data_IF_632602626927
#
_entry.id   IF_632602626927
#
_cell.length_a   1.000
_cell.length_b   1.000
_cell.length_c   1.000
_cell.angle_alpha   90.00
_cell.angle_beta   90.00
_cell.angle_gamma   90.00
#
_symmetry.space_group_name_H-M   'P 1'
#
loop_
_entity.id
_entity.type
_entity.pdbx_description
1 polymer ?
#
# COMPACT_ATOMS: atom_id res chain seq x y z
N UNK A 1 -3.80 14.25 -15.09
CA UNK A 1 -2.47 13.62 -15.06
C UNK A 1 -2.25 12.01 -15.02
N UNK A 2 -1.40 11.92 -15.70
CA UNK A 2 -1.42 10.67 -16.15
C UNK A 2 -0.21 9.55 -15.44
N UNK A 3 -0.34 8.10 -15.30
CA UNK A 3 0.27 7.50 -14.38
C UNK A 3 2.11 8.04 -14.96
N UNK A 4 2.22 8.15 -16.27
CA UNK A 4 3.29 8.55 -16.81
C UNK A 4 4.18 9.87 -16.17
N UNK A 5 3.33 10.83 -16.28
CA UNK A 5 3.42 11.73 -15.57
C UNK A 5 3.78 11.66 -14.13
N UNK A 6 2.92 10.94 -13.23
CA UNK A 6 2.79 10.83 -11.82
C UNK A 6 4.53 9.95 -12.15
N UNK A 7 4.95 9.13 -12.63
CA UNK A 7 6.15 8.60 -12.48
C UNK A 7 7.30 9.41 -13.00
N UNK A 8 7.11 10.01 -13.79
CA UNK A 8 8.18 10.77 -13.79
C UNK A 8 8.92 12.37 -13.08
N UNK A 9 7.65 13.09 -12.33
CA UNK A 9 7.98 13.57 -11.21
C UNK A 9 8.46 13.16 -9.84
N UNK A 10 7.62 11.76 -9.58
CA UNK A 10 7.58 11.19 -8.38
C UNK A 10 9.62 10.42 -8.39
N UNK A 11 9.78 10.03 -9.16
CA UNK A 11 10.92 9.45 -9.88
C UNK A 11 11.81 10.58 -9.44
N UNK A 12 12.25 11.33 -9.94
CA UNK A 12 13.18 12.44 -9.38
C UNK A 12 12.98 13.01 -8.05
N UNK A 13 11.84 12.88 -7.74
CA UNK A 13 11.59 13.29 -6.20
C UNK A 13 12.44 12.23 -5.23
N UNK A 14 12.29 10.80 -5.60
CA UNK A 14 12.40 10.20 -5.11
C UNK A 14 14.22 9.64 -4.91
N UNK A 15 14.37 9.70 -6.01
CA UNK A 15 15.93 9.72 -6.44
C UNK A 15 17.02 11.07 -5.44
N UNK A 16 16.41 12.23 -5.38
CA UNK A 16 16.89 13.25 -4.78
C UNK A 16 17.19 12.91 -3.27
N UNK A 17 15.24 12.67 -2.84
CA UNK A 17 15.81 12.20 -1.48
C UNK A 17 16.58 11.39 -0.70
N UNK A 18 16.69 10.12 -1.67
CA UNK A 18 17.44 8.86 -1.62
C UNK A 18 18.76 8.92 -1.51
N UNK A 19 19.09 9.85 -2.41
CA UNK A 19 20.77 10.43 -2.69
C UNK A 19 21.01 11.48 -1.10
N UNK A 20 20.31 11.86 -0.53
CA UNK A 20 20.77 12.43 0.82
C UNK A 20 20.60 11.84 1.75
N UNK A 21 19.87 10.65 1.51
CA UNK A 21 19.77 9.28 2.90
C UNK A 21 21.07 8.84 2.68
N UNK A 22 21.80 8.36 1.57
CA UNK A 22 22.67 7.08 1.18
C UNK A 22 23.48 8.24 1.65
N UNK A 23 23.88 9.39 1.61
CA UNK A 23 25.38 10.70 2.02
C UNK A 23 25.23 9.90 3.88
N UNK A 24 23.88 10.89 4.11
CA UNK A 24 24.18 11.45 5.64
C UNK A 24 23.00 10.24 6.39
N UNK A 25 22.31 9.46 6.13
CA UNK A 25 21.67 8.45 7.23
C UNK A 25 21.82 7.06 6.39
N UNK A 26 22.90 6.00 5.81
CA UNK A 26 23.27 5.24 5.25
C UNK A 26 22.29 4.00 5.65
N UNK A 27 22.30 3.53 6.91
CA UNK A 27 21.96 2.77 7.58
C UNK A 27 20.53 2.88 8.33
N UNK A 28 19.95 3.89 8.30
CA UNK A 28 18.27 3.86 8.25
C UNK A 28 17.35 3.21 7.18
N UNK A 29 16.37 3.01 7.98
CA UNK A 29 14.85 1.86 7.83
C UNK A 29 14.40 3.17 6.51
N UNK A 30 13.79 2.97 5.16
CA UNK A 30 13.30 3.45 4.01
C UNK A 30 12.24 2.78 3.92
N UNK A 31 11.13 3.67 3.62
CA UNK A 31 9.83 3.37 3.44
C UNK A 31 9.55 4.41 2.60
N UNK A 32 8.86 3.90 1.49
CA UNK A 32 8.62 4.62 -0.01
C UNK A 32 7.31 4.81 -0.07
N UNK A 33 6.40 5.58 0.09
CA UNK A 33 4.89 5.99 -0.42
C UNK A 33 4.66 6.07 -1.70
N UNK A 34 5.49 6.79 -2.48
CA UNK A 34 5.41 7.49 -3.35
C UNK A 34 5.19 6.69 -4.61
N UNK A 35 4.10 7.17 -5.02
CA UNK A 35 3.30 6.21 -6.10
C UNK A 35 4.07 6.72 -7.58
N UNK A 36 4.40 5.50 -8.51
CA UNK A 36 4.02 4.38 -8.44
C UNK A 36 5.02 3.71 -7.59
N UNK A 37 4.70 2.72 -6.38
CA UNK A 37 5.44 2.40 -5.32
C UNK A 37 6.47 1.23 -6.10
N UNK A 38 5.84 0.07 -6.84
CA UNK A 38 6.40 -0.37 -7.55
C UNK A 38 7.70 0.06 -8.51
N UNK A 39 7.36 1.39 -8.79
CA UNK A 39 8.72 1.58 -9.33
C UNK A 39 9.77 2.62 -8.92
N UNK A 40 9.01 3.14 -7.96
CA UNK A 40 10.03 3.87 -7.17
C UNK A 40 10.98 3.35 -5.82
N UNK A 41 10.58 2.14 -5.39
CA UNK A 41 11.38 1.19 -4.91
C UNK A 41 12.40 0.69 -5.38
N UNK A 42 12.19 0.35 -6.61
CA UNK A 42 13.69 -0.21 -7.63
C UNK A 42 14.55 1.11 -8.10
N UNK A 43 14.02 2.42 -8.21
CA UNK A 43 15.01 3.40 -8.34
C UNK A 43 15.80 3.89 -6.80
N UNK A 44 14.87 3.61 -5.35
CA UNK A 44 15.50 4.23 -4.65
C UNK A 44 16.46 2.52 -3.83
N UNK A 45 16.54 1.72 -4.82
CA UNK A 45 17.39 0.50 -4.40
C UNK A 45 18.76 0.93 -5.17
N UNK A 46 18.45 1.24 -6.25
CA UNK A 46 19.56 1.24 -7.44
C UNK A 46 20.18 2.29 -7.17
N UNK A 47 20.01 3.60 -6.99
CA UNK A 47 20.54 5.09 -5.75
C UNK A 47 21.30 4.19 -4.58
N UNK A 48 20.86 3.51 -4.01
CA UNK A 48 21.43 3.05 -2.74
C UNK A 48 23.07 2.18 -2.87
N UNK A 49 22.53 1.18 -4.28
CA UNK A 49 23.46 0.50 -4.41
C UNK A 49 24.44 1.48 -5.45
N UNK A 50 24.35 2.22 -6.25
CA UNK A 50 25.52 2.67 -6.52
C UNK A 50 26.30 3.83 -5.43
N UNK A 51 25.68 4.12 -4.44
CA UNK A 51 26.59 4.42 -3.19
C UNK A 51 27.14 3.73 -2.12
N UNK A 52 27.01 2.08 -2.60
CA UNK A 52 27.07 1.36 -1.99
C UNK A 52 26.95 0.68 -0.86
N UNK A 53 25.81 1.38 -0.52
CA UNK A 53 25.17 1.37 1.17
C UNK A 53 23.79 0.62 0.56
N UNK A 54 23.02 -0.21 -0.03
CA UNK A 54 22.00 -0.42 0.21
C UNK A 54 22.16 -2.48 0.57
N UNK A 55 20.89 -2.39 1.28
CA UNK A 55 20.41 -3.17 2.24
C UNK A 55 18.91 -3.79 2.30
N UNK A 56 18.43 -4.64 1.42
CA UNK A 56 17.36 -5.33 1.54
C UNK A 56 16.54 -5.31 2.68
N UNK A 57 17.19 -5.10 3.48
CA UNK A 57 16.41 -5.40 5.13
C UNK A 57 16.59 -4.17 5.34
N UNK A 58 16.24 -3.13 4.85
CA UNK A 58 16.05 -1.73 5.06
C UNK A 58 15.44 -0.95 3.84
N UNK A 59 15.15 -1.44 3.01
CA UNK A 59 13.87 -0.76 1.82
C UNK A 59 12.96 -1.31 1.88
N UNK A 60 11.73 -0.71 1.94
CA UNK A 60 10.40 -0.92 1.88
C UNK A 60 9.53 -0.24 0.70
N UNK A 61 8.49 -0.79 0.31
CA UNK A 61 7.68 -0.01 -0.43
C UNK A 61 6.25 -0.52 0.63
N UNK A 62 5.56 0.94 0.86
CA UNK A 62 4.37 1.08 1.45
C UNK A 62 2.72 0.68 1.11
N UNK A 63 2.26 -0.53 1.05
CA UNK A 63 1.10 -0.87 0.57
C UNK A 63 0.28 -1.44 1.67
N UNK A 64 0.51 -1.16 2.76
CA UNK A 64 -0.40 -1.43 4.26
C UNK A 64 -1.78 -0.32 3.72
N UNK A 65 -2.14 0.09 3.01
CA UNK A 65 -3.41 0.84 2.92
C UNK A 65 -4.71 -0.06 2.00
N UNK A 66 -3.09 -1.00 1.45
CA UNK A 66 -4.39 -2.12 0.54
C UNK A 66 -5.07 -3.31 1.57
N UNK A 67 -4.21 -3.21 2.45
CA UNK A 67 -5.12 -4.60 3.54
C UNK A 67 -5.62 -3.49 4.24
N UNK A 68 -5.81 -2.21 5.03
CA UNK A 68 -6.54 -1.66 5.72
C UNK A 68 -7.55 -1.79 4.78
N UNK A 69 -7.66 -1.32 3.01
CA UNK A 69 -8.73 -1.20 2.82
C UNK A 69 -9.56 -2.71 2.84
N UNK A 70 -9.23 -3.76 2.62
CA UNK A 70 -9.65 -5.07 2.04
C UNK A 70 -10.41 -5.18 3.42
N UNK A 71 -10.00 -4.81 4.67
CA UNK A 71 -10.55 -5.37 5.86
C UNK A 71 -12.15 -4.45 6.46
N UNK A 72 -11.79 -3.06 6.14
CA UNK A 72 -12.13 -2.31 6.37
C UNK A 72 -14.01 -2.53 5.41
N UNK A 73 -13.63 -2.77 3.98
CA UNK A 73 -15.08 -3.17 2.90
C UNK A 73 -15.27 -4.89 3.65
N UNK A 74 -14.57 -5.57 3.69
CA UNK A 74 -15.27 -6.72 4.61
C UNK A 74 -16.25 -6.91 5.69
N UNK A 75 -15.83 -5.72 6.19
CA UNK A 75 -16.33 -4.86 7.33
C UNK A 75 -17.50 -4.34 7.33
N UNK A 76 -17.59 -3.80 6.04
CA UNK A 76 -19.07 -3.17 5.80
C UNK A 76 -20.17 -4.26 5.53
N UNK A 77 -19.34 -5.45 5.32
CA UNK A 77 -20.64 -6.54 4.44
C UNK A 77 -20.54 -7.34 6.16
N UNK A 78 -19.97 -7.56 7.08
CA UNK A 78 -20.03 -8.64 8.10
C UNK A 78 -20.53 -7.75 9.33
N UNK A 79 -20.75 -6.69 9.07
CA UNK A 79 -21.19 -5.64 10.03
C UNK A 79 -20.29 -5.76 11.46
N UNK A 80 -19.01 -6.00 10.97
CA UNK A 80 -18.09 -5.83 12.87
C UNK A 80 -17.70 -4.52 12.41
N UNK A 81 -17.56 -4.30 14.18
CA UNK A 81 -17.72 -2.84 14.06
C UNK A 81 -15.86 -2.44 14.57
N UNK A 82 -14.91 -3.63 14.38
CA UNK A 82 -13.70 -3.38 14.62
C UNK A 82 -13.12 -3.90 13.47
N UNK A 83 -12.64 -3.34 12.34
CA UNK A 83 -11.33 -3.89 11.54
C UNK A 83 -11.13 -4.58 11.42
N UNK A 84 -9.99 -4.37 13.04
CA UNK A 84 -8.55 -4.84 13.55
C UNK A 84 -8.94 -6.54 13.60
N UNK A 85 -10.17 -6.91 13.55
CA UNK A 85 -10.19 -8.11 13.75
C UNK A 85 -9.79 -9.08 13.16
N UNK A 86 -10.04 -8.05 11.76
CA UNK A 86 -10.66 -9.19 10.48
C UNK A 86 -8.91 -9.06 10.04
N UNK A 87 -8.59 -10.09 9.80
CA UNK A 87 -7.22 -9.90 8.77
C UNK A 87 -7.48 -10.67 7.55
N UNK A 88 -6.68 -10.05 6.25
CA UNK A 88 -7.24 -10.52 5.38
C UNK A 88 -5.68 -10.37 4.03
N UNK A 89 -4.75 -11.57 4.29
CA UNK A 89 -3.93 -11.26 3.26
C UNK A 89 -3.59 -10.80 2.05
N UNK A 90 -2.85 -9.84 1.39
CA UNK A 90 -2.76 -9.19 0.43
C UNK A 90 -1.93 -9.25 -0.64
N UNK A 91 -1.73 -10.28 -1.55
CA UNK A 91 -1.08 -10.27 -2.39
C UNK A 91 -1.00 -9.57 -3.78
N UNK A 92 0.58 -10.24 -4.92
CA UNK A 92 0.50 -9.01 -6.30
C UNK A 92 1.39 -8.01 -5.90
N UNK A 93 1.43 -7.07 -6.78
CA UNK A 93 1.99 -5.73 -7.04
C UNK A 93 0.91 -5.10 -6.66
N UNK A 94 0.86 -3.25 -6.06
CA UNK A 94 0.68 -2.12 -5.63
C UNK A 94 -0.05 -1.59 -6.81
N UNK A 95 -1.01 -2.32 -7.98
CA UNK A 95 -1.78 -1.56 -9.05
C UNK A 95 -2.96 -2.29 -8.74
N UNK A 96 -4.14 -1.29 -9.45
CA UNK A 96 -5.21 -1.76 -10.29
C UNK A 96 -5.64 -3.14 -10.39
N UNK A 97 -5.09 -3.63 -10.77
CA UNK A 97 -5.29 -5.00 -11.84
C UNK A 97 -4.38 -6.17 -11.19
N UNK A 98 -3.37 -5.94 -10.24
CA UNK A 98 -2.19 -6.81 -9.97
C UNK A 98 -2.69 -6.82 -8.23
N UNK A 99 -3.21 -6.47 -7.67
CA UNK A 99 -3.74 -6.21 -6.07
C UNK A 99 -4.75 -7.38 -6.12
N UNK A 100 -4.59 -8.36 -5.00
CA UNK A 100 -5.21 -9.76 -4.68
C UNK A 100 -5.49 -10.11 -3.06
N UNK A 101 -6.44 -9.26 -3.22
CA UNK A 101 -6.97 -9.62 -1.45
C UNK A 101 -7.41 -11.05 -1.61
N UNK A 102 -6.55 -12.01 -0.39
CA UNK A 102 -7.36 -13.23 -0.15
C UNK A 102 -8.60 -13.32 0.70
N UNK A 103 -10.02 -13.11 0.28
CA UNK A 103 -10.62 -13.08 0.98
C UNK A 103 -10.83 -14.54 1.50
N UNK A 104 -10.81 -15.81 0.62
CA UNK A 104 -11.24 -17.09 1.30
C UNK A 104 -9.61 -17.49 2.36
N UNK A 105 -8.97 -16.68 2.99
CA UNK A 105 -7.84 -17.02 3.68
C UNK A 105 -8.26 -16.27 5.08
N UNK A 106 -9.47 -14.74 5.08
CA UNK A 106 -9.72 -14.17 5.88
C UNK A 106 -9.94 -14.50 7.22
N UNK A 107 -9.19 -14.08 8.03
CA UNK A 107 -9.44 -14.46 9.65
C UNK A 107 -9.63 -13.61 10.66
N UNK A 108 -11.07 -13.50 11.44
CA UNK A 108 -12.13 -15.38 11.07
C UNK A 108 -12.50 -15.09 10.12
N UNK A 109 -13.26 -16.25 9.40
CA UNK A 109 -13.23 -16.58 7.99
C UNK A 109 -14.48 -16.22 7.72
N UNK A 110 -14.62 -15.69 6.43
CA UNK A 110 -15.72 -14.55 6.30
C UNK A 110 -16.46 -14.98 5.32
N UNK A 111 -17.31 -15.09 5.00
CA UNK A 111 -18.74 -15.76 3.95
C UNK A 111 -18.92 -14.21 3.30
N UNK A 112 -18.52 -13.91 2.20
CA UNK A 112 -18.78 -12.73 1.18
C UNK A 112 -19.96 -13.54 0.12
N UNK A 113 -20.88 -12.99 -0.51
CA UNK A 113 -21.79 -13.09 -1.56
C UNK A 113 -21.17 -13.14 -2.50
N UNK A 114 -21.17 -13.90 -3.67
CA UNK A 114 -20.74 -13.90 -4.68
C UNK A 114 -20.90 -12.66 -6.10
N UNK A 115 -22.12 -12.32 -5.40
CA UNK A 115 -22.79 -10.49 -5.95
C UNK A 115 -21.70 -9.97 -5.77
N UNK A 116 -21.49 -9.84 -4.17
CA UNK A 116 -20.31 -8.49 -3.36
C UNK A 116 -18.76 -8.39 -3.76
N UNK A 117 -18.27 -9.82 -4.68
CA UNK A 117 -16.68 -10.28 -4.59
C UNK A 117 -16.06 -9.74 -5.45
N UNK A 118 -16.68 -9.41 -6.54
CA UNK A 118 -16.28 -8.38 -7.88
C UNK A 118 -16.45 -7.00 -7.37
N UNK A 119 -17.35 -6.28 -6.98
CA UNK A 119 -17.26 -4.95 -6.51
C UNK A 119 -15.96 -4.85 -5.67
N UNK A 120 -16.26 -5.49 -4.92
CA UNK A 120 -15.16 -5.62 -3.20
C UNK A 120 -13.26 -5.50 -4.15
N UNK A 121 -13.11 -6.34 -4.63
CA UNK A 121 -11.99 -6.54 -5.24
C UNK A 121 -11.82 -5.00 -6.15
N UNK A 122 -12.27 -4.03 -7.16
CA UNK A 122 -12.54 -3.19 -8.24
C UNK A 122 -12.49 -2.39 -6.83
N UNK A 123 -13.44 -2.21 -5.33
CA UNK A 123 -13.34 -0.94 -4.48
C UNK A 123 -11.60 -1.32 -3.71
N UNK A 124 -11.40 -2.50 -3.17
CA UNK A 124 -9.62 -2.66 -2.92
C UNK A 124 -8.05 -2.36 -3.59
N UNK A 125 -8.90 -1.40 -4.71
CA UNK A 125 -7.90 -1.37 -5.96
C UNK A 125 -7.40 -0.19 -5.31
N UNK A 126 -5.99 0.79 -5.61
CA UNK A 126 -5.86 2.18 -5.88
C UNK A 126 -6.49 2.55 -6.81
N UNK A 127 -7.08 2.30 -7.54
CA UNK A 127 -7.75 3.07 -8.85
C UNK A 127 -9.20 2.62 -8.67
N UNK A 128 -9.94 2.48 -7.50
CA UNK A 128 -11.12 2.27 -6.93
C UNK A 128 -11.48 3.83 -6.64
N UNK A 129 -12.52 3.61 -6.45
CA UNK A 129 -13.37 4.97 -5.97
C UNK A 129 -12.82 5.12 -4.68
N UNK A 130 -12.60 6.16 -4.70
CA UNK A 130 -11.81 6.66 -3.11
C UNK A 130 -13.33 6.98 -2.35
N UNK A 131 -14.48 6.79 -2.72
CA UNK A 131 -16.00 7.61 -1.89
C UNK A 131 -16.27 6.84 -0.41
N UNK A 132 -15.49 5.89 -0.33
CA UNK A 132 -15.64 5.03 1.40
C UNK A 132 -14.49 5.65 2.20
N UNK A 133 -12.98 5.44 1.78
CA UNK A 133 -11.98 5.55 2.84
C UNK A 133 -12.10 7.26 3.08
N UNK A 134 -12.66 7.67 2.74
CA UNK A 134 -11.92 9.29 2.70
C UNK A 134 -12.66 10.11 4.19
N UNK A 135 -13.72 9.13 4.59
CA UNK A 135 -14.69 9.51 6.06
C UNK A 135 -14.28 8.48 7.29
N UNK A 136 -13.64 7.72 6.85
CA UNK A 136 -13.28 7.01 8.06
C UNK A 136 -11.68 7.26 8.58
N UNK A 137 -10.80 7.75 8.03
CA UNK A 137 -9.45 8.08 8.34
C UNK A 137 -9.37 9.27 8.99
N UNK A 138 -10.35 10.30 9.27
CA UNK A 138 -10.90 11.66 9.69
C UNK A 138 -11.21 11.07 10.84
N UNK A 139 -11.66 10.31 11.23
CA UNK A 139 -12.66 9.26 12.51
C UNK A 139 -11.54 9.04 13.78
N UNK A 140 -10.61 8.43 13.08
CA UNK A 140 -9.43 7.75 14.08
C UNK A 140 -8.58 8.12 14.42
N UNK A 141 -8.65 9.60 15.33
CA UNK A 141 -7.31 10.00 15.85
C UNK A 141 -7.01 8.81 17.30
N UNK A 142 -5.42 8.26 16.62
CA UNK A 142 -4.53 7.81 17.28
C UNK A 142 -5.10 6.46 16.62
N UNK A 143 -3.53 5.97 16.02
CA UNK A 143 -2.98 4.58 16.24
C UNK A 143 -1.86 5.05 16.59
N UNK A 144 -1.21 4.88 18.19
CA UNK A 144 -0.10 4.73 18.68
C UNK A 144 0.63 3.67 17.90
N UNK A 145 1.66 4.15 17.52
CA UNK A 145 2.75 3.41 17.15
C UNK A 145 3.38 3.23 18.33
#
# INVERSE_FOLDING_TARGET
MTRDDLFKINAGIVRDLVKGIAEHCPKAFILVISNPVNSTVPIAAEIMKQANVFDPKRLFGVTTLDVVRAETFVQEITGEKDPSKTVIPVIGGHSGETIVPLFSLAKPAVKIPQEKLAPLIKRSSPNGPSEGCSADVRGRRSVRW
#
